data_IF_174953829829
#
_entry.id   IF_174953829829
#
_cell.length_a   1.000
_cell.length_b   1.000
_cell.length_c   1.000
_cell.angle_alpha   90.00
_cell.angle_beta   90.00
_cell.angle_gamma   90.00
#
_symmetry.space_group_name_H-M   'P 1'
#
loop_
_entity.id
_entity.type
_entity.pdbx_description
1 polymer ?
#
# COMPACT_ATOMS: atom_id res chain seq x y z
N UNK A 1 -16.09 19.04 -13.15
CA UNK A 1 -15.31 19.98 -14.49
C UNK A 1 -15.47 21.36 -13.46
N UNK A 2 -14.64 22.17 -13.65
CA UNK A 2 -14.16 23.59 -13.19
C UNK A 2 -15.04 24.79 -14.38
N UNK A 3 -15.92 25.53 -14.05
CA UNK A 3 -16.20 26.25 -15.36
C UNK A 3 -15.24 27.39 -15.77
N UNK A 4 -14.97 27.38 -16.80
CA UNK A 4 -14.30 27.95 -17.84
C UNK A 4 -14.20 29.41 -17.41
N UNK A 5 -15.57 30.06 -16.81
CA UNK A 5 -15.72 31.89 -16.30
C UNK A 5 -15.11 31.49 -15.10
N UNK A 6 -14.46 30.24 -14.08
CA UNK A 6 -14.32 30.62 -12.53
C UNK A 6 -12.86 30.72 -12.84
N UNK A 7 -11.98 30.01 -13.86
CA UNK A 7 -10.59 29.86 -14.01
C UNK A 7 -10.34 31.36 -14.29
N UNK A 8 -10.61 31.99 -15.19
CA UNK A 8 -10.61 33.53 -15.83
C UNK A 8 -10.43 34.44 -14.59
N UNK A 9 -11.57 34.48 -13.87
CA UNK A 9 -11.74 34.98 -12.83
C UNK A 9 -10.58 34.52 -11.81
N UNK A 10 -9.69 34.09 -11.23
CA UNK A 10 -9.27 33.08 -10.29
C UNK A 10 -7.77 33.62 -10.89
N UNK A 11 -7.68 33.47 -11.90
CA UNK A 11 -6.18 33.99 -12.80
C UNK A 11 -6.07 35.53 -12.78
N UNK A 12 -7.14 36.73 -13.18
CA UNK A 12 -7.21 37.67 -12.88
C UNK A 12 -6.66 38.31 -11.30
N UNK A 13 -7.40 37.48 -10.50
CA UNK A 13 -7.22 37.33 -8.92
C UNK A 13 -5.60 37.03 -8.64
N UNK A 14 -5.15 35.85 -9.33
CA UNK A 14 -3.95 35.43 -9.38
C UNK A 14 -2.63 36.48 -9.78
N UNK A 15 -2.99 37.18 -10.39
CA UNK A 15 -2.09 38.48 -11.11
C UNK A 15 -1.33 39.06 -10.14
N UNK A 16 -1.94 39.94 -9.49
CA UNK A 16 -1.38 40.61 -8.33
C UNK A 16 -0.42 39.90 -7.54
N UNK A 17 0.09 39.03 -7.83
CA UNK A 17 1.15 37.31 -7.22
C UNK A 17 0.59 37.56 -5.66
N UNK A 18 -0.11 37.59 -4.87
CA UNK A 18 -0.79 37.17 -4.09
C UNK A 18 -0.38 36.16 -3.62
N UNK A 19 0.08 35.37 -2.24
CA UNK A 19 0.26 33.49 -2.59
C UNK A 19 -0.85 32.95 -2.26
N UNK A 20 -1.94 33.28 -1.65
CA UNK A 20 -3.28 33.09 -1.09
C UNK A 20 -3.97 32.98 -3.03
N UNK A 21 -3.96 33.84 -3.20
CA UNK A 21 -4.64 33.69 -5.12
C UNK A 21 -3.77 33.25 -5.93
N UNK A 22 -2.81 32.91 -5.76
CA UNK A 22 -2.15 31.85 -6.96
C UNK A 22 -2.30 30.33 -6.45
N UNK A 23 -2.17 29.82 -4.86
CA UNK A 23 -2.69 28.96 -4.35
C UNK A 23 -4.14 28.48 -4.53
N UNK A 24 -5.15 29.65 -5.23
CA UNK A 24 -6.53 29.40 -5.65
C UNK A 24 -6.88 28.68 -6.61
N UNK A 25 -5.88 29.83 -7.42
CA UNK A 25 -5.98 29.38 -9.02
C UNK A 25 -5.22 28.47 -9.38
N UNK A 26 -3.98 28.03 -8.83
CA UNK A 26 -2.96 26.81 -9.20
C UNK A 26 -3.77 25.53 -8.59
N UNK A 27 -4.98 25.28 -7.57
CA UNK A 27 -5.87 24.06 -6.75
C UNK A 27 -6.54 24.20 -7.71
N UNK A 28 -7.23 25.24 -9.35
CA UNK A 28 -8.22 24.76 -9.83
C UNK A 28 -7.80 24.85 -11.00
N UNK A 29 -6.30 25.03 -11.62
CA UNK A 29 -5.85 24.24 -12.48
C UNK A 29 -5.55 23.22 -12.50
N UNK A 30 -5.09 22.10 -11.17
CA UNK A 30 -4.83 20.92 -11.23
C UNK A 30 -6.37 20.18 -11.02
N UNK A 31 -7.53 20.96 -10.54
CA UNK A 31 -9.02 19.94 -10.73
C UNK A 31 -9.69 20.52 -12.59
N UNK A 32 -8.91 21.04 -13.53
CA UNK A 32 -9.09 21.33 -14.70
C UNK A 32 -8.02 20.17 -15.50
N UNK A 33 -6.98 19.22 -14.90
CA UNK A 33 -6.13 18.74 -15.67
C UNK A 33 -5.10 19.18 -16.26
N UNK A 34 -4.88 20.94 -15.76
CA UNK A 34 -3.83 21.26 -16.33
C UNK A 34 -2.67 21.30 -15.51
N UNK A 35 -1.85 20.58 -15.30
CA UNK A 35 -0.82 19.86 -14.32
C UNK A 35 0.68 20.81 -14.43
N UNK A 36 0.92 20.94 -15.45
CA UNK A 36 2.40 21.85 -15.87
C UNK A 36 1.96 23.54 -15.23
N UNK A 37 0.52 23.53 -15.49
CA UNK A 37 0.75 25.28 -15.68
C UNK A 37 0.35 25.35 -13.60
N UNK A 38 -0.32 24.43 -12.93
CA UNK A 38 -0.23 24.29 -11.79
C UNK A 38 0.88 24.16 -10.95
N UNK A 39 1.82 23.39 -11.73
CA UNK A 39 3.03 23.19 -10.73
C UNK A 39 3.95 24.71 -11.31
N UNK A 40 3.67 25.29 -12.32
CA UNK A 40 4.74 27.02 -12.10
C UNK A 40 3.64 27.73 -11.18
N UNK A 41 2.43 28.06 -10.92
CA UNK A 41 1.53 28.56 -10.16
C UNK A 41 1.82 28.22 -8.72
N UNK A 42 1.90 26.94 -8.82
CA UNK A 42 1.92 26.48 -7.02
C UNK A 42 3.31 26.69 -6.69
N UNK A 43 4.60 26.81 -7.27
CA UNK A 43 6.08 27.06 -7.18
C UNK A 43 5.90 29.02 -6.99
N UNK A 44 5.38 29.40 -7.80
CA UNK A 44 5.03 31.12 -7.46
C UNK A 44 4.97 31.24 -5.98
N UNK A 45 3.40 30.70 -5.80
CA UNK A 45 2.68 30.85 -4.19
C UNK A 45 3.77 30.27 -3.47
N UNK A 46 5.10 29.34 -3.51
CA UNK A 46 5.49 28.67 -2.56
C UNK A 46 6.70 29.53 -2.15
N UNK A 47 7.19 30.23 -3.21
CA UNK A 47 8.32 31.22 -3.45
C UNK A 47 7.97 32.08 -2.75
N UNK A 48 6.67 32.47 -2.98
CA UNK A 48 5.92 33.67 -1.84
C UNK A 48 5.43 33.42 -0.33
N UNK A 49 6.11 31.85 0.15
CA UNK A 49 5.76 31.51 1.53
C UNK A 49 4.68 31.23 1.63
N UNK A 50 3.76 30.51 0.47
CA UNK A 50 2.89 29.60 0.96
C UNK A 50 2.79 28.05 1.00
N UNK A 51 2.24 28.39 2.73
CA UNK A 51 2.80 26.07 3.40
C UNK A 51 2.02 25.61 2.43
N UNK A 52 0.88 25.84 1.79
CA UNK A 52 -0.05 24.60 1.28
C UNK A 52 0.70 24.44 -0.17
N UNK A 53 1.05 25.66 -1.02
CA UNK A 53 1.87 25.32 -2.14
C UNK A 53 2.89 24.94 -1.89
N UNK A 54 3.86 25.02 -1.22
CA UNK A 54 4.80 24.14 -0.64
C UNK A 54 4.66 22.71 -0.54
N UNK A 55 3.38 22.70 0.10
CA UNK A 55 3.23 20.92 -0.31
C UNK A 55 2.75 20.25 -1.29
N UNK A 56 1.87 20.84 -2.08
CA UNK A 56 1.98 20.90 -3.48
C UNK A 56 2.97 20.27 -4.90
N UNK A 57 3.67 21.46 -4.45
CA UNK A 57 5.11 21.28 -4.86
C UNK A 57 5.90 20.17 -4.66
N UNK A 58 5.98 20.13 -3.62
CA UNK A 58 6.75 18.56 -2.87
C UNK A 58 6.00 17.50 -3.45
N UNK A 59 4.76 17.21 -3.37
CA UNK A 59 4.03 16.39 -3.85
C UNK A 59 4.17 16.04 -5.45
N UNK A 60 4.41 17.23 -6.23
CA UNK A 60 4.14 17.24 -7.66
C UNK A 60 5.43 16.73 -8.35
N UNK A 61 6.65 17.04 -7.20
CA UNK A 61 7.92 16.75 -7.42
C UNK A 61 8.15 14.93 -7.11
N UNK A 62 7.35 14.81 -6.39
CA UNK A 62 7.72 13.59 -5.33
C UNK A 62 7.28 12.09 -6.70
N UNK A 63 5.72 12.43 -7.10
CA UNK A 63 4.82 11.64 -7.95
C UNK A 63 5.41 12.36 -9.44
N UNK A 64 6.55 12.89 -9.86
CA UNK A 64 6.69 13.33 -11.34
C UNK A 64 5.08 13.93 -12.00
N UNK A 65 4.18 14.74 -11.23
CA UNK A 65 3.07 15.05 -12.07
C UNK A 65 3.44 16.21 -12.58
N UNK A 66 3.08 16.85 -14.06
CA UNK A 66 3.21 18.36 -14.03
C UNK A 66 4.66 18.94 -13.92
N UNK A 67 5.60 18.00 -13.72
CA UNK A 67 6.88 18.49 -13.44
C UNK A 67 8.02 16.43 -13.64
N UNK A 68 9.21 16.63 -13.78
CA UNK A 68 10.20 15.50 -13.87
C UNK A 68 10.12 15.20 -12.04
N UNK A 69 10.08 13.88 -12.07
CA UNK A 69 10.00 13.31 -10.52
C UNK A 69 11.39 13.72 -9.90
N UNK A 70 11.51 14.57 -9.05
CA UNK A 70 12.74 14.80 -7.75
C UNK A 70 12.22 14.51 -6.60
N UNK A 71 12.64 13.58 -6.26
CA UNK A 71 12.23 13.34 -4.13
C UNK A 71 13.64 14.14 -3.21
N UNK A 72 14.28 14.79 -4.29
CA UNK A 72 15.17 15.55 -3.18
C UNK A 72 14.10 17.09 -3.29
N UNK A 73 13.91 17.37 -4.43
CA UNK A 73 13.36 18.61 -4.56
C UNK A 73 11.80 18.64 -3.74
N UNK A 74 10.70 17.64 -3.76
CA UNK A 74 9.94 17.14 -2.75
C UNK A 74 10.43 17.42 -1.36
N UNK A 75 11.49 16.42 -1.01
CA UNK A 75 11.83 17.14 0.20
C UNK A 75 12.13 18.23 0.82
N UNK A 76 12.49 18.98 0.20
CA UNK A 76 13.10 20.22 0.11
C UNK A 76 12.02 21.08 0.42
N UNK A 77 11.11 20.92 -0.52
CA UNK A 77 9.41 21.67 -0.57
C UNK A 77 9.05 21.32 0.67
N UNK A 78 8.60 19.81 1.30
CA UNK A 78 8.01 19.48 2.28
C UNK A 78 8.95 20.37 3.94
N UNK A 79 10.29 19.86 3.94
CA UNK A 79 11.43 20.71 4.68
C UNK A 79 10.86 22.12 4.51
N UNK A 80 10.48 22.81 4.03
CA UNK A 80 9.87 24.34 4.38
C UNK A 80 8.59 24.38 4.47
N UNK A 81 7.90 23.55 4.13
CA UNK A 81 6.28 23.50 4.82
C UNK A 81 6.36 23.18 6.05
N UNK A 82 7.04 22.01 6.83
CA UNK A 82 6.93 20.93 8.02
C UNK A 82 7.83 22.53 8.75
N UNK A 83 8.62 23.01 8.57
CA UNK A 83 9.40 24.47 9.21
C UNK A 83 7.97 25.73 9.55
N UNK A 84 7.03 26.04 8.40
CA UNK A 84 6.25 26.92 8.37
C UNK A 84 5.21 26.45 9.40
N UNK A 85 5.25 24.74 9.95
CA UNK A 85 4.22 24.62 10.96
C UNK A 85 3.12 23.73 10.29
N UNK A 86 3.22 23.06 9.50
CA UNK A 86 2.31 22.27 8.61
C UNK A 86 2.67 20.58 8.83
N UNK A 87 1.70 20.29 9.55
CA UNK A 87 1.94 19.01 9.97
C UNK A 87 1.77 17.63 8.78
N UNK A 88 0.94 17.94 7.68
CA UNK A 88 1.18 17.42 6.46
C UNK A 88 2.21 16.93 5.78
N UNK A 89 2.84 18.15 5.86
CA UNK A 89 4.45 17.98 5.10
C UNK A 89 5.24 17.27 5.75
N UNK A 90 4.93 17.38 7.54
CA UNK A 90 5.47 15.80 8.30
C UNK A 90 5.52 14.89 7.50
N UNK A 91 4.15 14.50 7.21
CA UNK A 91 3.57 12.99 7.06
C UNK A 91 4.20 12.70 5.77
N UNK A 92 4.66 13.78 4.84
CA UNK A 92 4.90 13.25 3.37
C UNK A 92 6.45 12.47 3.73
N UNK A 93 7.69 13.46 4.00
CA UNK A 93 8.52 13.46 4.90
C UNK A 93 9.03 12.20 5.59
N UNK A 94 7.51 11.73 6.80
CA UNK A 94 7.90 10.37 7.15
C UNK A 94 7.35 9.14 6.34
N UNK A 95 7.27 9.56 5.28
CA UNK A 95 6.43 8.30 4.30
C UNK A 95 8.02 8.35 3.37
N UNK A 96 8.24 9.19 2.93
CA UNK A 96 9.55 8.73 2.04
C UNK A 96 10.61 8.71 3.08
N UNK A 97 10.58 8.89 4.27
CA UNK A 97 11.63 8.01 5.37
C UNK A 97 11.67 6.77 5.89
N UNK A 98 10.79 5.95 5.64
CA UNK A 98 10.19 4.63 4.96
C UNK A 98 11.08 3.92 4.17
N UNK A 99 11.57 4.36 2.91
CA UNK A 99 12.34 4.14 1.76
C UNK A 99 13.94 3.78 2.04
N UNK A 100 14.34 4.80 3.82
CA UNK A 100 15.48 4.94 3.96
C UNK A 100 16.33 5.49 3.32
N UNK A 101 16.40 5.60 1.77
CA UNK A 101 17.19 6.07 0.57
C UNK A 101 17.88 7.67 0.64
N UNK A 102 16.09 8.07 0.08
CA UNK A 102 16.51 9.55 -0.15
C UNK A 102 16.01 10.12 1.27
N UNK A 103 16.00 9.71 2.27
CA UNK A 103 16.07 10.07 3.73
C UNK A 103 16.35 9.11 4.39
N UNK A 104 16.46 9.07 5.91
CA UNK A 104 17.13 8.22 6.29
C UNK A 104 15.94 7.99 7.09
N UNK A 105 15.93 6.40 7.82
CA UNK A 105 14.53 6.06 8.53
C UNK A 105 14.95 6.13 9.58
N UNK A 106 14.74 7.36 10.43
CA UNK A 106 15.81 7.50 12.04
C UNK A 106 14.28 8.17 12.86
N UNK A 107 14.28 8.26 13.76
CA UNK A 107 13.34 9.12 14.85
C UNK A 107 12.07 9.92 14.75
N UNK A 108 12.92 10.46 13.69
CA UNK A 108 11.92 11.65 12.90
C UNK A 108 10.78 11.17 12.37
N UNK A 109 10.51 9.79 11.92
CA UNK A 109 9.57 9.42 11.03
C UNK A 109 8.82 8.85 12.05
N UNK A 110 8.56 8.66 13.06
CA UNK A 110 7.49 8.12 14.54
C UNK A 110 7.24 9.93 14.55
N UNK A 111 7.87 11.01 14.84
CA UNK A 111 7.76 11.94 15.71
C UNK A 111 6.66 13.14 13.94
N UNK A 112 7.17 12.84 13.05
CA UNK A 112 6.28 13.52 12.04
C UNK A 112 4.84 12.36 12.17
N UNK A 113 4.87 11.17 11.93
CA UNK A 113 3.35 10.64 11.72
C UNK A 113 2.64 11.15 13.24
N UNK A 114 3.48 11.19 14.27
CA UNK A 114 2.13 11.69 15.49
C UNK A 114 1.87 12.93 15.37
N UNK A 115 2.91 13.81 14.99
CA UNK A 115 2.35 15.23 14.54
C UNK A 115 1.13 15.00 13.60
N UNK A 116 1.43 14.56 12.29
CA UNK A 116 0.23 14.33 11.36
C UNK A 116 -1.26 13.46 12.34
N UNK A 117 -1.38 12.98 13.26
CA UNK A 117 -2.30 12.50 14.09
C UNK A 117 -2.83 13.32 14.67
N UNK A 118 -2.12 13.89 15.60
CA UNK A 118 -2.78 15.41 16.24
C UNK A 118 -3.14 16.46 15.50
N UNK A 119 -2.87 16.46 14.14
CA UNK A 119 -3.24 17.63 13.26
C UNK A 119 -4.59 17.01 12.73
N UNK A 120 -5.12 16.22 13.32
CA UNK A 120 -5.86 14.75 12.61
C UNK A 120 -6.09 14.29 11.12
N UNK A 121 -5.08 14.10 10.59
CA UNK A 121 -4.54 14.14 9.17
C UNK A 121 -5.22 12.58 8.69
N UNK A 122 -6.13 12.26 7.82
CA UNK A 122 -6.97 11.22 8.00
C UNK A 122 -5.70 9.93 7.65
N UNK A 123 -4.91 10.15 6.68
CA UNK A 123 -4.11 8.67 6.86
C UNK A 123 -3.14 8.38 7.67
N UNK A 124 -2.70 9.42 8.17
CA UNK A 124 -1.93 9.42 9.33
C UNK A 124 -2.71 8.68 10.55
N UNK A 125 -3.64 8.95 11.01
CA UNK A 125 -4.64 8.72 11.81
C UNK A 125 -5.08 7.22 11.65
N UNK A 126 -5.45 6.87 10.30
CA UNK A 126 -5.76 5.23 9.83
C UNK A 126 -4.37 4.34 10.31
N UNK A 127 -3.27 5.23 9.61
CA UNK A 127 -2.01 4.44 9.72
C UNK A 127 -1.19 4.62 11.51
N UNK A 128 -1.97 4.81 12.30
CA UNK A 128 -1.41 4.76 13.57
C UNK A 128 -2.56 3.30 13.98
N UNK A 129 -4.47 3.66 13.67
CA UNK A 129 -5.00 2.87 13.84
C UNK A 129 -4.47 1.29 13.70
N UNK A 130 -4.41 0.91 12.53
CA UNK A 130 -3.58 -0.07 12.05
C UNK A 130 -2.16 -0.67 12.84
N UNK A 131 -1.43 0.22 13.24
CA UNK A 131 -0.27 -0.05 14.31
C UNK A 131 -0.71 -0.40 15.39
N UNK A 132 -1.47 -0.12 16.20
CA UNK A 132 -1.85 -0.16 17.61
C UNK A 132 -2.81 -1.33 17.43
N UNK A 133 -3.71 -1.31 16.00
CA UNK A 133 -4.59 -2.53 16.23
C UNK A 133 -4.34 -4.14 15.53
N UNK A 134 -3.05 -3.95 15.47
CA UNK A 134 -2.02 -5.22 15.29
C UNK A 134 -1.62 -5.57 17.21
N UNK A 135 -1.21 -4.93 18.01
CA UNK A 135 -0.85 -4.88 19.37
C UNK A 135 -2.23 -5.92 20.06
N UNK A 136 -1.86 -7.08 20.78
CA UNK A 136 -3.13 -7.41 21.50
C UNK A 136 -3.67 -6.82 23.03
N UNK A 137 -2.51 -5.75 23.27
CA UNK A 137 -2.80 -4.84 24.68
C UNK A 137 -4.42 -4.36 24.12
N UNK A 138 -5.17 -4.23 25.20
CA UNK A 138 -6.92 -3.59 25.41
C UNK A 138 -6.81 -2.08 24.85
N UNK A 139 -5.93 -1.61 26.03
CA UNK A 139 -6.32 -0.14 25.39
C UNK A 139 -5.50 0.20 24.12
N UNK A 140 -4.50 -0.37 24.02
CA UNK A 140 -4.25 -0.26 22.26
C UNK A 140 -4.93 -0.41 21.31
N UNK A 141 -5.73 -1.83 21.60
CA UNK A 141 -7.16 -1.97 20.71
C UNK A 141 -8.54 -1.23 20.84
N UNK A 142 -8.24 -0.37 21.82
CA UNK A 142 -9.70 0.21 21.66
C UNK A 142 -8.99 1.84 21.49
N UNK A 143 -7.83 1.96 21.29
CA UNK A 143 -7.23 3.55 20.90
C UNK A 143 -7.23 3.53 18.83
N UNK A 144 -7.11 1.92 18.51
CA UNK A 144 -7.51 1.49 17.35
C UNK A 144 -8.99 2.27 16.43
N UNK A 145 -9.85 2.17 17.39
CA UNK A 145 -11.13 1.71 17.42
C UNK A 145 -11.34 3.77 17.20
N UNK A 146 -10.90 4.48 18.36
CA UNK A 146 -11.41 5.98 18.19
C UNK A 146 -10.27 6.32 17.40
N UNK A 147 -9.16 6.04 17.06
CA UNK A 147 -8.66 6.59 15.78
C UNK A 147 -8.99 6.32 14.22
N UNK A 148 -9.49 5.10 13.98
CA UNK A 148 -10.32 5.03 13.07
C UNK A 148 -11.81 5.49 13.14
N UNK A 149 -12.56 5.76 13.90
CA UNK A 149 -13.39 6.83 14.06
C UNK A 149 -13.24 8.23 13.82
N UNK A 150 -12.14 8.90 14.22
CA UNK A 150 -11.75 9.75 14.11
C UNK A 150 -11.51 10.26 12.72
N UNK A 151 -10.84 9.44 11.85
CA UNK A 151 -10.41 9.71 10.32
C UNK A 151 -11.67 8.90 9.46
N UNK A 152 -12.91 8.40 9.77
CA UNK A 152 -14.00 7.80 9.03
C UNK A 152 -14.65 8.93 9.42
N UNK A 153 -15.05 10.28 10.90
CA UNK A 153 -15.52 10.90 10.66
C UNK A 153 -14.84 12.65 9.35
N UNK A 154 -13.76 12.19 9.33
CA UNK A 154 -13.06 13.30 8.20
C UNK A 154 -13.22 12.79 6.43
N UNK A 155 -13.79 11.50 6.48
CA UNK A 155 -14.01 10.81 5.11
C UNK A 155 -13.36 9.88 4.37
N UNK A 156 -12.37 9.37 5.71
CA UNK A 156 -11.60 8.61 5.17
C UNK A 156 -12.68 7.34 5.34
N UNK A 157 -13.11 6.95 3.98
CA UNK A 157 -13.79 5.27 3.48
C UNK A 157 -13.37 4.07 4.07
N UNK A 158 -11.98 4.14 3.76
CA UNK A 158 -11.15 2.89 4.07
C UNK A 158 -11.35 2.80 5.74
N UNK A 159 -11.13 4.15 6.61
CA UNK A 159 -11.15 3.91 8.06
C UNK A 159 -12.74 3.45 8.24
N UNK A 160 -13.68 3.83 7.49
CA UNK A 160 -14.75 3.87 7.75
C UNK A 160 -15.50 2.41 7.70
N UNK A 161 -14.37 1.85 6.50
CA UNK A 161 -15.10 -0.16 6.39
C UNK A 161 -14.49 -0.39 7.32
N UNK A 162 -13.00 -0.22 8.02
CA UNK A 162 -12.60 -1.12 8.91
C UNK A 162 -13.20 -1.22 10.39
N UNK A 163 -13.57 0.36 10.66
CA UNK A 163 -14.36 0.39 11.90
C UNK A 163 -15.71 -0.19 11.64
N UNK A 164 -16.20 -0.45 10.92
CA UNK A 164 -17.63 -1.34 10.72
C UNK A 164 -17.38 -2.59 11.21
N UNK A 165 -15.98 -3.16 10.55
CA UNK A 165 -15.97 -4.71 10.59
C UNK A 165 -15.79 -5.00 12.42
N UNK A 166 -14.68 -4.00 12.99
CA UNK A 166 -14.61 -3.74 14.75
C UNK A 166 -15.70 -3.52 15.46
N UNK A 167 -16.39 -2.95 15.08
CA UNK A 167 -17.81 -2.61 15.66
C UNK A 167 -18.71 -3.86 15.37
N UNK A 168 -19.00 -4.53 14.52
CA UNK A 168 -19.28 -5.64 14.28
C UNK A 168 -19.02 -7.10 14.77
N UNK A 169 -18.03 -6.56 14.89
CA UNK A 169 -16.80 -8.04 15.71
C UNK A 169 -16.28 -7.68 17.00
N UNK A 170 -16.65 -6.55 18.32
CA UNK A 170 -16.62 -6.29 19.12
C UNK A 170 -14.62 -5.81 19.33
N UNK A 171 -14.12 -5.77 18.17
CA UNK A 171 -12.58 -5.86 18.35
C UNK A 171 -12.32 -4.34 18.88
N UNK A 172 -11.77 -4.35 20.21
CA UNK A 172 -11.21 -3.16 20.83
C UNK A 172 -12.24 -2.74 21.22
N UNK A 173 -13.72 -2.83 21.20
CA UNK A 173 -14.81 -2.11 21.93
C UNK A 173 -16.04 -3.14 22.33
N UNK A 174 -17.17 -2.70 22.31
CA UNK A 174 -18.20 -3.69 22.62
C UNK A 174 -18.64 -3.81 21.35
N UNK A 175 -19.26 -5.15 20.75
CA UNK A 175 -19.90 -5.42 19.77
C UNK A 175 -21.15 -4.58 19.60
N UNK A 176 -21.25 -3.79 18.58
CA UNK A 176 -22.28 -3.09 18.32
C UNK A 176 -22.76 -3.21 16.45
N UNK A 177 -23.65 -4.37 16.25
CA UNK A 177 -23.81 -4.61 15.06
C UNK A 177 -24.47 -3.78 14.20
N UNK A 178 -25.78 -3.20 14.45
CA UNK A 178 -26.42 -2.09 14.16
C UNK A 178 -25.59 -1.02 13.85
N UNK A 179 -24.95 -0.27 14.37
CA UNK A 179 -23.96 0.92 14.24
C UNK A 179 -22.90 0.76 13.32
N UNK A 180 -22.63 -0.84 12.87
CA UNK A 180 -21.95 -1.55 11.83
C UNK A 180 -22.47 -1.66 10.54
N UNK A 181 -23.57 -1.61 10.97
CA UNK A 181 -25.03 -1.62 9.38
C UNK A 181 -25.38 -0.50 9.10
N UNK A 182 -25.47 0.72 9.83
CA UNK A 182 -25.42 1.69 9.69
C UNK A 182 -24.43 2.12 8.94
N UNK A 183 -23.38 2.16 9.02
CA UNK A 183 -22.20 2.47 8.51
C UNK A 183 -21.55 2.17 7.10
N UNK A 184 -22.14 1.04 6.87
CA UNK A 184 -21.86 -0.38 5.81
C UNK A 184 -23.13 0.22 5.13
N UNK A 185 -24.33 0.64 5.18
CA UNK A 185 -25.38 1.54 4.34
C UNK A 185 -24.87 2.58 3.69
N UNK A 186 -24.27 3.35 4.38
CA UNK A 186 -23.82 4.75 3.95
C UNK A 186 -22.07 4.11 3.22
N UNK A 187 -21.81 3.64 3.69
CA UNK A 187 -20.38 3.38 2.54
C UNK A 187 -20.98 2.68 1.07
N UNK A 188 -21.91 1.96 1.24
CA UNK A 188 -22.54 1.76 0.10
C UNK A 188 -23.50 2.23 -0.74
N UNK A 189 -24.07 3.85 -0.20
CA UNK A 189 -24.40 4.64 -0.91
C UNK A 189 -23.44 5.79 -1.18
N UNK A 190 -22.33 5.61 -0.75
CA UNK A 190 -20.84 6.18 -0.99
C UNK A 190 -20.09 4.98 -2.94
N UNK A 191 -20.71 4.48 -2.88
CA UNK A 191 -19.71 3.43 -3.85
C UNK A 191 -19.26 2.49 -3.48
N UNK A 192 -18.79 2.44 -2.06
CA UNK A 192 -17.87 2.13 -1.21
C UNK A 192 -18.50 0.54 -0.72
N UNK A 193 -17.58 -0.84 -1.46
CA UNK A 193 -18.49 -1.94 -0.84
C UNK A 193 -18.68 -2.86 -0.07
N UNK A 194 -19.22 -3.56 0.39
CA UNK A 194 -19.18 -4.16 1.67
C UNK A 194 -17.31 -4.93 1.83
N UNK A 195 -16.34 -5.15 3.14
CA UNK A 195 -15.62 -5.98 3.12
C UNK A 195 -16.27 -7.57 3.14
N UNK A 196 -14.75 -8.56 2.33
CA UNK A 196 -15.34 -9.66 2.45
C UNK A 196 -14.79 -9.98 4.15
N UNK A 197 -15.49 -11.63 4.37
CA UNK A 197 -15.05 -12.08 5.72
C UNK A 197 -13.58 -12.68 5.46
N UNK A 198 -12.92 -11.59 6.39
CA UNK A 198 -11.24 -11.90 6.67
C UNK A 198 -11.44 -11.85 8.47
N UNK A 199 -10.73 -13.46 9.07
CA UNK A 199 -11.35 -13.75 10.11
C UNK A 199 -9.78 -13.71 10.49
N UNK A 200 -9.76 -13.55 11.76
CA UNK A 200 -8.34 -13.72 12.66
C UNK A 200 -8.65 -14.93 12.80
N UNK A 201 -7.29 -15.31 12.56
CA UNK A 201 -6.63 -16.61 12.77
C UNK A 201 -5.50 -16.14 14.26
N UNK A 202 -6.26 -16.70 15.28
CA UNK A 202 -5.73 -16.83 16.76
C UNK A 202 -4.10 -16.31 16.66
N UNK A 203 -3.29 -15.51 16.78
CA UNK A 203 -1.71 -15.35 17.09
C UNK A 203 -1.40 -16.43 18.13
N UNK A 204 -0.30 -17.21 18.02
CA UNK A 204 0.33 -17.59 19.37
C UNK A 204 0.50 -15.97 20.57
N UNK A 205 -0.05 -16.56 21.57
CA UNK A 205 -0.18 -15.78 22.73
C UNK A 205 1.22 -14.51 22.84
N UNK A 206 1.30 -14.09 22.51
CA UNK A 206 2.15 -12.49 22.63
C UNK A 206 2.00 -12.54 23.75
N UNK A 207 2.63 -12.05 25.33
CA UNK A 207 3.57 -11.54 26.22
C UNK A 207 2.30 -10.24 26.13
N UNK A 208 1.40 -10.05 27.16
CA UNK A 208 0.76 -8.56 26.80
C UNK A 208 1.81 -7.58 27.04
N UNK A 209 2.10 -6.72 25.93
CA UNK A 209 3.38 -5.60 25.96
C UNK A 209 2.70 -4.50 26.81
N UNK A 210 3.37 -3.39 27.28
CA UNK A 210 2.54 -2.28 27.65
C UNK A 210 2.23 -1.64 26.73
N UNK A 211 1.02 -0.52 26.85
CA UNK A 211 0.74 0.47 25.79
C UNK A 211 2.41 1.05 25.12
N UNK A 212 2.16 0.80 24.03
CA UNK A 212 3.65 0.85 23.27
C UNK A 212 3.16 1.91 22.56
N UNK A 213 4.51 2.70 21.77
CA UNK A 213 4.38 3.80 21.19
C UNK A 213 4.37 3.74 19.69
N UNK A 214 4.42 4.72 19.48
CA UNK A 214 4.52 4.23 17.87
C UNK A 214 5.53 4.32 17.07
N UNK A 215 6.16 3.35 17.41
CA UNK A 215 7.71 2.91 17.00
C UNK A 215 7.52 2.40 15.89
N UNK A 216 8.52 2.54 14.65
CA UNK A 216 8.49 1.61 13.54
C UNK A 216 9.89 0.30 13.71
N UNK A 217 10.44 0.06 14.55
CA UNK A 217 11.18 -0.97 14.90
C UNK A 217 10.18 -2.47 15.07
N UNK A 218 9.58 -2.17 15.27
CA UNK A 218 7.83 -3.37 15.35
C UNK A 218 7.94 -4.22 13.96
N UNK A 219 8.18 -3.03 13.02
CA UNK A 219 7.98 -3.05 11.30
C UNK A 219 8.78 -4.24 10.98
N UNK A 220 9.91 -4.31 10.85
CA UNK A 220 11.21 -4.55 10.30
C UNK A 220 11.44 -5.75 11.08
N UNK A 221 10.94 -6.22 11.98
CA UNK A 221 10.99 -7.75 12.91
C UNK A 221 9.92 -8.56 12.39
N UNK A 222 9.86 -9.34 11.55
CA UNK A 222 8.65 -9.73 10.86
C UNK A 222 8.77 -11.23 11.76
N UNK A 223 7.59 -11.83 12.03
CA UNK A 223 7.50 -13.53 12.53
C UNK A 223 9.01 -14.07 12.11
N UNK A 224 9.47 -15.35 12.59
CA UNK A 224 10.68 -16.27 12.10
C UNK A 224 9.98 -17.18 10.77
N UNK A 225 10.84 -16.89 9.53
CA UNK A 225 10.09 -17.89 8.88
C UNK A 225 10.09 -19.14 8.81
N UNK A 226 9.44 -19.89 8.79
CA UNK A 226 9.34 -21.42 8.39
C UNK A 226 10.32 -22.36 6.92
N UNK A 227 11.20 -22.88 7.17
CA UNK A 227 11.31 -23.26 5.62
C UNK A 227 11.15 -24.74 5.53
N UNK A 228 10.65 -24.31 3.77
CA UNK A 228 9.48 -25.47 3.14
C UNK A 228 10.50 -26.10 2.64
N UNK A 229 11.14 -25.68 1.52
CA UNK A 229 11.75 -26.20 0.64
C UNK A 229 13.66 -24.98 0.36
N UNK A 230 14.85 -26.13 0.76
CA UNK A 230 16.23 -25.15 0.07
C UNK A 230 16.03 -24.86 -1.45
N UNK A 231 15.92 -25.90 -2.01
CA UNK A 231 15.96 -25.52 -3.60
C UNK A 231 14.64 -26.06 -4.45
N UNK A 232 14.08 -25.06 -5.04
CA UNK A 232 14.19 -23.39 -4.20
C UNK A 232 13.95 -23.31 -3.22
N UNK A 233 14.43 -22.11 -2.87
CA UNK A 233 14.19 -21.46 -1.63
C UNK A 233 12.87 -21.02 -1.54
N UNK A 234 12.08 -21.74 -0.65
CA UNK A 234 10.43 -21.48 -0.31
C UNK A 234 10.15 -21.69 1.11
N UNK A 235 9.79 -20.49 1.80
CA UNK A 235 9.53 -20.51 2.85
C UNK A 235 8.17 -19.74 3.40
N UNK A 236 7.57 -19.96 3.96
CA UNK A 236 6.80 -19.66 4.94
C UNK A 236 6.59 -18.59 6.27
N UNK A 237 5.42 -17.68 6.20
CA UNK A 237 5.32 -16.80 7.77
C UNK A 237 3.74 -16.66 7.53
N UNK A 238 3.72 -17.53 9.33
CA UNK A 238 2.27 -16.72 9.72
C UNK A 238 2.32 -15.95 10.70
N UNK A 239 1.21 -15.15 10.54
CA UNK A 239 0.76 -14.07 11.30
C UNK A 239 1.72 -12.59 11.20
N UNK A 240 2.43 -12.60 9.65
CA UNK A 240 2.87 -11.51 8.99
C UNK A 240 2.07 -10.25 9.13
N UNK A 241 0.98 -10.46 7.98
CA UNK A 241 0.14 -9.12 8.53
C UNK A 241 -1.31 -9.55 9.57
N UNK A 242 -1.30 -8.56 10.23
CA UNK A 242 -1.99 -8.36 10.95
C UNK A 242 -4.10 -8.47 10.14
N UNK A 243 -5.28 -9.24 10.62
CA UNK A 243 -6.42 -8.96 10.29
C UNK A 243 -6.44 -7.57 9.75
N UNK A 244 -6.32 -6.31 10.22
CA UNK A 244 -6.50 -4.94 10.15
C UNK A 244 -5.83 -4.44 8.73
N UNK A 245 -4.43 -5.03 8.59
CA UNK A 245 -3.47 -4.50 7.65
C UNK A 245 -3.94 -5.63 6.45
N UNK A 246 -4.86 -6.67 6.60
CA UNK A 246 -5.61 -7.34 5.66
C UNK A 246 -6.74 -6.67 4.96
N UNK A 247 -7.28 -6.39 5.99
CA UNK A 247 -8.89 -5.18 5.55
C UNK A 247 -8.22 -4.12 4.83
N UNK A 248 -6.83 -3.72 5.27
CA UNK A 248 -6.90 -2.29 4.76
C UNK A 248 -6.44 -2.38 3.09
N UNK A 249 -5.85 -3.18 3.00
CA UNK A 249 -5.31 -3.89 1.60
C UNK A 249 -6.32 -3.84 0.71
N UNK A 250 -7.33 -4.78 1.50
CA UNK A 250 -8.54 -5.12 0.30
C UNK A 250 -9.39 -4.12 0.15
N UNK A 251 -9.40 -3.26 1.35
CA UNK A 251 -10.45 -1.86 1.17
C UNK A 251 -9.76 -1.11 0.12
N UNK A 252 -8.41 -1.04 -0.17
CA UNK A 252 -7.65 0.37 -0.54
C UNK A 252 -7.83 -0.58 -1.77
N UNK A 253 -8.31 -1.83 -2.38
CA UNK A 253 -7.96 -2.36 -3.82
C UNK A 253 -9.22 -2.40 -4.12
N UNK A 254 -10.25 -3.06 -3.90
CA UNK A 254 -11.43 -2.76 -4.47
C UNK A 254 -12.07 -2.43 -4.97
N UNK A 255 -12.03 -0.85 -5.15
CA UNK A 255 -12.85 0.14 -6.34
C UNK A 255 -11.78 0.06 -7.62
N UNK A 256 -10.42 -0.47 -7.33
CA UNK A 256 -9.19 -0.66 -8.69
C UNK A 256 -9.15 -1.57 -9.34
N UNK A 257 -10.14 -2.75 -8.65
CA UNK A 257 -9.64 -4.08 -9.53
C UNK A 257 -10.45 -3.98 -10.55
N UNK A 258 -9.43 -4.84 -11.88
CA UNK A 258 -9.67 -5.23 -12.97
C UNK A 258 -9.28 -6.07 -13.16
N UNK A 259 -9.58 -6.69 -14.56
CA UNK A 259 -9.32 -8.42 -14.61
C UNK A 259 -7.95 -8.31 -15.52
N UNK A 260 -7.45 -8.85 -15.11
CA UNK A 260 -5.77 -9.44 -14.62
C UNK A 260 -5.44 -9.24 -16.51
N UNK A 261 -4.00 -8.66 -16.44
CA UNK A 261 -3.66 -8.94 -17.82
C UNK A 261 -2.09 -9.40 -17.75
N UNK A 262 -1.80 -10.34 -17.94
CA UNK A 262 -0.90 -11.24 -18.20
C UNK A 262 -0.44 -11.41 -19.34
N UNK A 263 1.06 -10.42 -19.72
CA UNK A 263 1.75 -10.06 -20.48
C UNK A 263 2.76 -11.41 -21.24
N UNK A 264 2.16 -12.47 -22.12
CA UNK A 264 3.01 -13.17 -22.49
C UNK A 264 3.64 -12.63 -23.40
N UNK A 265 4.72 -12.70 -23.35
CA UNK A 265 6.14 -12.63 -24.45
C UNK A 265 6.44 -13.42 -25.76
N UNK A 266 6.00 -14.77 -25.27
CA UNK A 266 6.61 -15.82 -25.65
C UNK A 266 4.99 -16.64 -26.91
N UNK A 267 3.76 -16.54 -26.17
CA UNK A 267 2.88 -16.64 -27.14
C UNK A 267 2.32 -16.16 -27.94
N UNK A 268 2.52 -16.02 -29.56
CA UNK A 268 2.22 -15.25 -30.32
C UNK A 268 1.20 -16.42 -30.86
N UNK A 269 0.92 -17.62 -31.29
CA UNK A 269 -0.08 -18.21 -31.75
C UNK A 269 -0.62 -19.67 -31.30
N UNK A 270 -1.02 -19.95 -29.93
CA UNK A 270 -1.67 -21.02 -29.48
C UNK A 270 -3.02 -19.89 -28.41
N UNK A 271 -4.05 -20.45 -29.21
CA UNK A 271 -5.29 -20.20 -28.03
C UNK A 271 -5.51 -19.38 -27.31
N UNK A 272 -5.78 -18.25 -26.98
CA UNK A 272 -5.71 -17.23 -25.60
C UNK A 272 -5.88 -18.04 -24.34
N UNK A 273 -5.59 -18.85 -23.53
CA UNK A 273 -5.77 -19.87 -22.57
C UNK A 273 -5.59 -18.68 -22.14
N UNK A 274 -6.59 -17.96 -21.40
CA UNK A 274 -6.22 -17.28 -19.88
C UNK A 274 -5.17 -17.86 -18.76
N UNK A 275 -3.78 -17.51 -18.59
CA UNK A 275 -3.25 -18.08 -17.74
C UNK A 275 -3.22 -17.59 -16.12
N UNK A 276 -3.53 -16.05 -16.45
CA UNK A 276 -4.52 -16.18 -15.26
C UNK A 276 -5.96 -15.70 -15.02
N UNK A 277 -7.10 -16.08 -14.50
CA UNK A 277 -8.24 -15.95 -14.58
C UNK A 277 -8.95 -15.04 -13.49
N UNK A 278 -7.72 -14.07 -12.52
CA UNK A 278 -8.28 -13.32 -11.58
C UNK A 278 -8.20 -11.65 -12.06
N UNK A 279 -8.98 -10.85 -11.00
CA UNK A 279 -8.92 -9.49 -10.94
C UNK A 279 -7.47 -8.75 -10.13
N UNK A 280 -6.91 -7.70 -10.47
CA UNK A 280 -5.89 -6.86 -10.09
C UNK A 280 -6.10 -5.87 -9.79
N UNK A 281 -5.80 -4.89 -8.58
CA UNK A 281 -5.43 -3.88 -7.99
C UNK A 281 -3.86 -3.49 -8.40
N UNK A 282 -3.37 -2.77 -8.87
CA UNK A 282 -1.43 -1.85 -8.74
C UNK A 282 -1.99 -0.55 -8.11
N UNK A 283 -0.78 -0.32 -6.57
CA UNK A 283 -1.00 0.51 -6.09
C UNK A 283 0.42 1.44 -6.93
N UNK A 284 -0.28 2.40 -7.85
CA UNK A 284 0.55 3.42 -8.19
C UNK A 284 1.50 4.53 -6.78
N UNK A 285 2.61 5.09 -6.55
CA UNK A 285 3.61 5.45 -5.63
C UNK A 285 2.51 6.25 -5.55
N UNK A 286 1.28 7.26 -6.27
CA UNK A 286 0.55 8.22 -5.80
C UNK A 286 -0.56 8.11 -4.83
N UNK A 287 -0.61 6.19 -4.69
CA UNK A 287 -1.75 5.27 -3.81
C UNK A 287 -1.00 5.08 -2.36
N UNK A 288 0.00 5.02 -2.71
CA UNK A 288 0.70 4.20 -1.67
C UNK A 288 1.01 5.56 -0.24
N UNK A 289 -0.10 5.17 0.52
CA UNK A 289 0.08 6.08 1.67
C UNK A 289 0.63 5.52 2.72
N UNK A 290 1.17 6.15 4.06
CA UNK A 290 1.87 5.39 5.02
C UNK A 290 1.42 4.15 5.32
N UNK A 291 0.09 3.92 5.97
CA UNK A 291 -0.11 2.41 6.23
C UNK A 291 -0.06 1.18 5.01
N UNK A 292 -0.47 1.38 3.97
CA UNK A 292 0.20 0.97 2.68
C UNK A 292 1.91 0.49 3.08
N UNK A 293 2.86 1.36 2.84
CA UNK A 293 3.91 1.34 2.89
C UNK A 293 4.61 0.85 3.69
N UNK A 294 3.72 0.65 4.83
CA UNK A 294 4.64 0.14 6.32
C UNK A 294 4.02 -1.75 5.91
N UNK A 295 2.91 -1.35 5.16
CA UNK A 295 2.53 -3.38 5.03
C UNK A 295 3.47 -3.57 3.72
N UNK A 296 4.04 -2.93 3.08
CA UNK A 296 5.16 -3.28 2.01
C UNK A 296 6.63 -3.34 2.68
N UNK A 297 6.96 -2.56 3.78
CA UNK A 297 8.32 -2.49 4.52
C UNK A 297 8.36 -3.97 5.39
N UNK A 298 7.20 -4.09 5.81
CA UNK A 298 6.89 -5.44 6.50
C UNK A 298 7.12 -6.78 5.74
N UNK A 299 6.57 -6.61 4.52
CA UNK A 299 6.76 -7.63 3.42
C UNK A 299 8.02 -7.54 2.97
N UNK A 300 8.72 -6.57 2.98
CA UNK A 300 10.34 -6.39 2.13
C UNK A 300 10.81 -7.34 3.26
N UNK A 301 11.00 -6.37 4.35
CA UNK A 301 11.28 -7.21 5.79
C UNK A 301 11.91 -9.12 5.91
N UNK A 302 10.53 -9.22 6.36
CA UNK A 302 10.33 -11.09 5.75
C UNK A 302 11.20 -11.31 4.50
N UNK A 303 11.28 -10.92 3.70
CA UNK A 303 11.93 -11.37 2.49
C UNK A 303 13.32 -11.27 2.55
N UNK A 304 13.84 -10.47 3.14
CA UNK A 304 14.74 -10.13 3.68
C UNK A 304 15.58 -8.97 2.58
N UNK A 305 14.92 -8.36 2.14
CA UNK A 305 15.79 -7.30 1.14
C UNK A 305 14.64 -5.77 1.28
N UNK A 306 15.77 -4.90 0.92
CA UNK A 306 15.14 -3.39 1.27
C UNK A 306 14.18 -3.26 1.03
N UNK A 307 12.93 -1.77 0.96
CA UNK A 307 11.60 -1.57 0.74
C UNK A 307 11.96 -1.27 -0.71
N UNK A 308 13.17 -0.58 -1.13
CA UNK A 308 13.36 -0.11 -2.24
C UNK A 308 13.67 -0.70 -3.52
N UNK A 309 13.92 -2.20 -3.20
CA UNK A 309 13.95 -2.80 -4.08
C UNK A 309 12.24 -3.51 -4.79
N UNK A 310 11.76 -3.19 -4.00
CA UNK A 310 9.71 -3.15 -4.41
C UNK A 310 9.23 -2.60 -5.87
N UNK A 311 9.06 -3.72 -6.24
CA UNK A 311 8.28 -3.18 -7.81
C UNK A 311 6.45 -2.62 -7.17
N UNK A 312 6.01 -2.23 -7.88
CA UNK A 312 4.14 -1.85 -7.22
C UNK A 312 3.70 -2.77 -6.21
N UNK A 313 2.93 -2.82 -5.34
CA UNK A 313 2.15 -3.70 -4.91
C UNK A 313 0.83 -3.83 -5.27
N UNK A 314 0.47 -5.35 -5.48
CA UNK A 314 -0.42 -5.51 -6.48
C UNK A 314 -1.35 -6.51 -5.09
N UNK A 315 -2.46 -6.21 -5.38
CA UNK A 315 -3.48 -7.16 -4.72
C UNK A 315 -4.36 -7.59 -5.88
N UNK A 316 -4.86 -9.25 -5.47
CA UNK A 316 -5.11 -10.08 -6.45
C UNK A 316 -6.61 -10.76 -5.70
N UNK A 317 -7.60 -10.49 -6.49
CA UNK A 317 -9.06 -11.06 -6.05
C UNK A 317 -9.05 -12.83 -7.28
N UNK A 318 -9.49 -13.91 -6.79
CA UNK A 318 -10.16 -14.64 -7.16
C UNK A 318 -11.20 -15.58 -6.72
N UNK A 319 -12.23 -15.43 -7.35
CA UNK A 319 -13.30 -16.24 -7.43
C UNK A 319 -13.49 -17.36 -7.83
N UNK A 320 -14.47 -18.32 -7.02
CA UNK A 320 -14.75 -19.61 -7.57
C UNK A 320 -14.21 -19.89 -9.29
N UNK A 321 -13.17 -21.12 -9.91
CA UNK A 321 -13.18 -21.69 -10.53
C UNK A 321 -11.61 -20.73 -11.09
N UNK A 322 -11.68 -19.65 -10.83
CA UNK A 322 -10.85 -18.84 -11.09
C UNK A 322 -8.64 -19.40 -10.65
N UNK A 323 -7.91 -18.94 -11.30
CA UNK A 323 -6.95 -19.62 -11.12
C UNK A 323 -5.43 -18.52 -11.44
N UNK A 324 -4.12 -19.29 -11.50
CA UNK A 324 -2.87 -18.61 -11.87
C UNK A 324 -1.85 -20.13 -12.52
N UNK A 325 -2.24 -19.82 -13.24
CA UNK A 325 -1.58 -21.48 -14.10
C UNK A 325 0.20 -21.28 -14.13
N UNK A 326 0.88 -22.59 -13.90
CA UNK A 326 2.14 -22.71 -13.49
C UNK A 326 3.32 -21.67 -14.31
N UNK A 327 3.40 -20.97 -13.76
CA UNK A 327 4.62 -19.62 -14.14
C UNK A 327 5.92 -19.77 -13.48
N UNK A 328 6.39 -18.47 -13.73
CA UNK A 328 7.21 -18.12 -13.02
C UNK A 328 7.68 -16.26 -12.96
N UNK A 329 7.87 -15.82 -11.99
CA UNK A 329 8.32 -14.52 -11.68
C UNK A 329 9.31 -13.97 -12.38
N UNK A 330 10.52 -14.42 -12.56
CA UNK A 330 11.59 -13.97 -13.37
C UNK A 330 10.86 -13.23 -14.51
N UNK A 331 11.56 -12.36 -15.22
CA UNK A 331 11.63 -11.53 -16.30
C UNK A 331 12.56 -12.04 -17.52
N UNK A 332 11.72 -12.05 -18.80
CA UNK A 332 12.32 -12.25 -19.66
C UNK A 332 13.21 -10.70 -20.19
N UNK A 333 14.74 -10.84 -20.65
CA UNK A 333 15.35 -9.97 -21.05
C UNK A 333 14.59 -8.53 -21.43
N UNK A 334 13.99 -8.56 -22.35
CA UNK A 334 13.10 -7.65 -23.12
C UNK A 334 12.38 -6.95 -22.16
N UNK A 335 11.81 -7.22 -21.10
CA UNK A 335 10.42 -7.32 -20.08
C UNK A 335 11.68 -5.89 -19.04
N UNK A 336 13.01 -6.67 -18.76
CA UNK A 336 13.79 -5.62 -18.05
C UNK A 336 14.35 -4.71 -19.07
N UNK A 337 14.43 -4.99 -20.27
CA UNK A 337 15.31 -3.77 -20.70
C UNK A 337 14.01 -2.53 -20.75
N UNK A 338 12.85 -2.78 -21.21
CA UNK A 338 11.17 -1.80 -20.93
C UNK A 338 11.38 -1.06 -20.02
N UNK A 339 11.40 -2.12 -18.57
CA UNK A 339 10.77 -1.12 -17.45
C UNK A 339 12.13 -0.33 -16.25
N UNK A 340 12.68 -1.64 -15.90
CA UNK A 340 14.09 -0.68 -15.10
C UNK A 340 14.94 -1.37 -15.53
N UNK A 341 15.91 -1.49 -16.19
CA UNK A 341 17.04 -1.96 -16.53
C UNK A 341 17.97 -2.08 -15.39
N UNK A 342 17.92 -1.15 -14.90
CA UNK A 342 19.07 -0.97 -14.00
C UNK A 342 18.36 -1.72 -12.24
N UNK A 343 17.30 -1.86 -12.30
CA UNK A 343 16.91 -2.65 -10.93
C UNK A 343 17.54 -4.22 -11.26
N UNK A 344 17.73 -4.80 -12.24
CA UNK A 344 17.35 -5.84 -12.57
C UNK A 344 16.43 -6.81 -12.82
N UNK A 345 16.69 -8.12 -12.29
CA UNK A 345 15.41 -8.94 -12.21
C UNK A 345 14.60 -8.95 -11.07
N UNK A 346 13.75 -9.99 -10.83
CA UNK A 346 12.99 -10.10 -10.04
C UNK A 346 13.84 -11.21 -9.31
N UNK A 347 14.38 -10.80 -8.25
CA UNK A 347 14.92 -12.02 -7.44
C UNK A 347 14.46 -12.54 -6.31
N UNK A 348 13.11 -11.71 -5.86
CA UNK A 348 12.29 -12.78 -4.87
C UNK A 348 10.88 -12.06 -4.80
N UNK A 349 10.06 -12.96 -4.22
CA UNK A 349 9.21 -12.77 -4.27
C UNK A 349 7.92 -13.43 -3.11
N UNK A 350 7.07 -11.95 -2.57
CA UNK A 350 6.45 -12.33 -1.34
C UNK A 350 5.26 -12.13 -1.69
N UNK A 351 4.04 -13.52 -1.27
CA UNK A 351 2.61 -12.91 -1.39
C UNK A 351 2.08 -13.54 -0.14
N UNK A 352 1.38 -12.54 0.35
CA UNK A 352 0.73 -12.85 1.65
C UNK A 352 -1.00 -12.81 1.11
N UNK A 353 -1.81 -13.96 2.17
CA UNK A 353 -2.94 -13.96 1.60
C UNK A 353 -3.58 -13.17 2.50
N UNK A 354 -4.63 -12.68 2.23
CA UNK A 354 -5.51 -11.80 3.02
C UNK A 354 -6.83 -11.69 3.32
N UNK A 355 -7.21 -13.23 3.12
CA UNK A 355 -8.37 -14.03 3.91
C UNK A 355 -7.66 -15.02 3.64
N UNK A 356 -8.92 -16.13 4.13
CA UNK A 356 -9.11 -17.67 3.84
C UNK A 356 -9.95 -18.21 3.53
N UNK A 357 -9.83 -18.63 2.14
CA UNK A 357 -11.14 -19.28 1.46
C UNK A 357 -11.22 -20.52 1.79
N UNK A 358 -12.96 -20.51 2.27
CA UNK A 358 -13.59 -22.02 2.61
C UNK A 358 -12.86 -23.10 2.07
N UNK A 359 -12.34 -23.43 0.78
CA UNK A 359 -11.65 -24.13 0.21
C UNK A 359 -11.29 -24.24 -1.19
N UNK A 360 -10.18 -24.69 -1.60
CA UNK A 360 -9.04 -24.22 -2.50
C UNK A 360 -8.26 -23.14 -2.19
N UNK A 361 -7.47 -22.45 -3.37
CA UNK A 361 -6.43 -21.51 -3.61
C UNK A 361 -5.35 -21.46 -2.92
N UNK A 362 -4.73 -22.76 -2.85
CA UNK A 362 -3.47 -22.74 -2.59
C UNK A 362 -2.65 -22.22 -3.63
N UNK A 363 -1.02 -22.10 -3.09
CA UNK A 363 0.14 -21.97 -4.00
C UNK A 363 0.85 -22.96 -3.62
N UNK A 364 1.21 -23.43 -5.45
CA UNK A 364 1.71 -24.72 -5.26
C UNK A 364 2.91 -24.79 -6.32
N UNK A 365 3.96 -25.46 -5.75
CA UNK A 365 5.66 -25.26 -6.27
C UNK A 365 6.11 -26.60 -6.44
N UNK A 366 5.38 -27.61 -7.90
CA UNK A 366 5.67 -28.58 -8.10
C UNK A 366 6.73 -28.88 -8.64
N UNK A 367 7.85 -28.51 -8.67
CA UNK A 367 9.16 -28.94 -8.36
C UNK A 367 9.43 -28.82 -7.39
N UNK A 368 8.98 -28.36 -6.12
CA UNK A 368 9.64 -28.60 -4.72
C UNK A 368 8.64 -29.87 -4.44
N UNK A 369 7.74 -29.96 -4.47
CA UNK A 369 6.46 -30.43 -3.87
C UNK A 369 5.86 -30.20 -2.87
N UNK A 370 5.77 -28.77 -2.51
CA UNK A 370 5.33 -27.58 -1.75
C UNK A 370 4.09 -27.17 -2.23
N UNK A 371 3.26 -26.90 -1.47
CA UNK A 371 1.73 -26.25 -1.39
C UNK A 371 1.82 -25.34 -0.12
N UNK A 372 1.48 -24.30 -0.08
CA UNK A 372 1.17 -23.82 0.82
C UNK A 372 -0.57 -23.14 0.87
N UNK A 373 -1.23 -23.46 1.98
CA UNK A 373 -2.64 -23.04 1.94
C UNK A 373 -2.51 -21.60 2.42
N UNK A 374 -3.80 -21.05 1.62
CA UNK A 374 -4.21 -19.51 1.67
C UNK A 374 -5.11 -19.43 3.16
N UNK A 375 -4.08 -18.34 4.32
CA UNK A 375 -4.59 -17.89 5.30
C UNK A 375 -4.11 -16.63 5.58
N UNK A 376 -5.63 -16.14 6.33
CA UNK A 376 -5.14 -14.86 6.52
C UNK A 376 -3.97 -14.22 7.16
N UNK A 377 -3.20 -13.31 6.57
CA UNK A 377 -2.34 -12.98 7.43
C UNK A 377 -0.65 -14.15 7.30
N UNK A 378 -0.99 -14.77 7.14
CA UNK A 378 0.02 -15.89 6.58
C UNK A 378 0.81 -15.35 4.84
N UNK A 379 2.20 -15.23 4.98
CA UNK A 379 2.50 -15.47 3.12
C UNK A 379 3.54 -16.00 3.04
N UNK A 380 4.08 -16.55 1.80
CA UNK A 380 5.12 -17.14 1.07
C UNK A 380 5.81 -15.89 0.55
N UNK A 381 7.34 -16.86 1.05
CA UNK A 381 8.45 -15.95 0.21
C UNK A 381 9.45 -17.04 -0.66
N UNK A 382 9.72 -17.13 -1.63
CA UNK A 382 10.52 -18.09 -2.45
C UNK A 382 11.21 -16.82 -3.62
N UNK A 383 12.71 -18.02 -3.72
CA UNK A 383 13.12 -17.14 -4.35
C UNK A 383 12.97 -17.55 -6.10
N UNK A 384 13.05 -16.51 -7.19
CA UNK A 384 13.17 -16.47 -8.66
C UNK A 384 14.21 -16.56 -9.10
N UNK A 385 15.35 -16.35 -8.05
CA UNK A 385 16.73 -16.36 -9.22
C UNK A 385 17.60 -17.60 -8.32
N UNK A 386 18.76 -18.06 -8.84
CA UNK A 386 19.66 -18.73 -8.26
C UNK A 386 21.00 -17.82 -7.35
N UNK A 387 21.65 -18.66 -6.51
CA UNK A 387 22.95 -17.30 -5.93
C UNK A 387 23.66 -16.68 -7.54
N UNK A 388 23.79 -17.60 -8.08
CA UNK A 388 24.17 -16.44 -9.81
C UNK A 388 23.37 -15.97 -10.12
N UNK A 389 22.36 -15.68 -9.75
CA UNK A 389 21.31 -14.37 -10.37
C UNK A 389 20.66 -15.38 -11.28
N UNK A 390 20.54 -16.15 -11.79
CA UNK A 390 20.11 -17.01 -12.88
C UNK A 390 18.32 -17.26 -12.49
N UNK A 391 17.98 -17.38 -13.76
CA UNK A 391 16.36 -17.80 -13.30
C UNK A 391 16.07 -19.36 -12.82
N UNK A 392 15.99 -19.29 -11.65
CA UNK A 392 15.54 -20.56 -11.07
C UNK A 392 14.30 -21.83 -11.37
N UNK A 393 14.70 -22.74 -12.41
CA UNK A 393 13.64 -23.36 -12.42
C UNK A 393 12.52 -24.08 -11.71
N UNK A 394 13.32 -24.41 -10.73
CA UNK A 394 12.14 -25.19 -9.59
C UNK A 394 11.55 -24.28 -9.12
N UNK A 395 11.36 -22.80 -9.39
CA UNK A 395 10.10 -21.57 -8.55
C UNK A 395 9.14 -21.51 -9.36
N UNK A 396 8.65 -22.71 -10.53
CA UNK A 396 7.80 -22.90 -11.01
C UNK A 396 6.60 -23.05 -9.91
N UNK A 397 5.75 -21.91 -10.32
CA UNK A 397 4.33 -22.22 -8.99
C UNK A 397 2.96 -21.71 -9.94
N UNK A 398 2.28 -22.45 -9.05
CA UNK A 398 0.62 -21.95 -9.43
C UNK A 398 -0.42 -21.39 -8.19
N UNK A 399 -1.24 -20.59 -8.46
CA UNK A 399 -2.35 -20.33 -7.76
C UNK A 399 -3.74 -21.55 -8.02
N UNK A 400 -3.66 -22.62 -7.26
CA UNK A 400 -4.39 -23.80 -7.41
C UNK A 400 -5.82 -22.99 -7.34
N UNK A 401 -7.17 -23.48 -8.22
CA UNK A 401 -8.47 -22.94 -8.25
C UNK A 401 -8.96 -22.84 -7.05
N UNK A 402 -9.55 -21.49 -6.83
CA UNK A 402 -10.52 -21.25 -5.72
C UNK A 402 -11.92 -22.77 -5.57
N UNK A 403 -12.45 -23.18 -5.03
CA UNK A 403 -13.33 -24.19 -4.99
C UNK A 403 -14.61 -23.21 -4.30
N UNK A 404 -14.46 -22.89 -3.27
CA UNK A 404 -15.67 -22.08 -2.26
C UNK A 404 -15.32 -20.55 -2.16
N UNK A 405 -16.12 -19.91 -1.87
CA UNK A 405 -15.71 -18.35 -1.67
C UNK A 405 -14.84 -17.62 -2.51
N UNK A 406 -13.91 -16.92 -2.00
CA UNK A 406 -12.79 -15.84 -2.89
C UNK A 406 -11.64 -16.04 -1.92
N UNK A 407 -10.60 -15.92 -2.93
CA UNK A 407 -9.17 -15.53 -2.47
C UNK A 407 -8.36 -14.11 -2.72
N UNK A 408 -8.06 -13.49 -1.86
CA UNK A 408 -7.16 -12.19 -1.93
C UNK A 408 -6.55 -12.56 -1.40
N UNK A 409 -5.46 -11.77 -2.38
CA UNK A 409 -3.54 -11.66 -2.25
C UNK A 409 -2.94 -10.83 -2.60
N UNK A 410 -1.97 -10.48 -1.47
CA UNK A 410 -0.64 -9.39 -1.99
C UNK A 410 0.36 -9.96 -2.48
N UNK A 411 0.31 -9.16 -3.24
CA UNK A 411 2.08 -10.07 -4.07
C UNK A 411 3.19 -8.67 -3.88
N UNK A 412 3.87 -8.93 -3.93
CA UNK A 412 5.24 -7.75 -4.03
C UNK A 412 6.66 -8.53 -4.59
N UNK A 413 7.18 -7.77 -5.43
CA UNK A 413 8.17 -8.00 -6.23
C UNK A 413 9.55 -7.75 -5.79
N UNK A 414 10.48 -8.28 -5.36
CA UNK A 414 11.54 -7.52 -5.24
C UNK A 414 13.01 -7.56 -6.47
N UNK A 415 13.78 -6.67 -6.61
CA UNK A 415 14.40 -6.55 -7.75
C UNK A 415 15.78 -6.68 -7.17
N UNK A 416 16.68 -7.52 -8.45
CA UNK A 416 18.25 -7.42 -7.55
C UNK A 416 18.76 -6.07 -7.00
N UNK A 417 18.15 -5.26 -7.79
CA UNK A 417 19.11 -3.62 -7.32
C UNK A 417 17.53 -2.74 -6.92
N UNK A 418 17.73 -1.50 -6.56
CA UNK A 418 17.01 -0.56 -6.01
C UNK A 418 15.67 -0.52 -7.25
N UNK A 419 14.76 -0.05 -6.87
CA UNK A 419 13.86 0.15 -8.11
C UNK A 419 13.27 1.18 -7.72
N UNK A 420 12.75 1.57 -7.24
CA UNK A 420 12.87 3.25 -6.52
C UNK A 420 13.61 3.92 -5.47
N UNK A 421 13.35 5.04 -5.46
CA UNK A 421 14.11 5.96 -4.63
C UNK A 421 13.58 6.35 -2.89
N UNK A 422 12.29 5.90 -2.64
CA UNK A 422 11.78 5.88 -1.45
C UNK A 422 10.50 5.27 -0.92
#
# INVERSE_FOLDING_TARGET
MTNPHDLDALRAAADAGAPDALFRYATALVAAMRMEEAFEVHSKAAAGGHAGSMIEVGRMHLYGVGTDGDVHAAVQAFERAEAAGQPVAGYFLALIGLGGTALPRDGKVGARLLAAVQAGHPPALRAAAIHFGRKPNLQDQALAVQLLDHAAGRGDAVAAQLLAERLRRGEGVIANPEAAQQLKARLREGGYPDLPEIIAVPAAPRRPAPPSTLTLDEVLEPPPLEMLAEKPRIAQVDGLLSVDECRLLVASAQLMLRPSRVHDAAAADVARMDLRTSSDASFDPLLEDFALRLVQLRMAAAAGVELVHAEQLIVLRYEPGQEYRPHRDDLPAEAIARDRPAAGNRMRTICAYLNTPPEGGATDFPAAGVQVEPRAGRAVVFDSLDAEGRPEAGSLHAGLPVVRGEKWLATLWLRERPYRAY
#
